data_IF_524969476415
#
_entry.id   IF_524969476415
#
_cell.length_a   1.000
_cell.length_b   1.000
_cell.length_c   1.000
_cell.angle_alpha   90.00
_cell.angle_beta   90.00
_cell.angle_gamma   90.00
#
_symmetry.space_group_name_H-M   'P 1'
#
loop_
_entity.id
_entity.type
_entity.pdbx_description
1 polymer ?
#
# COMPACT_ATOMS: atom_id res chain seq x y z
N UNK A 1 2.42 -50.66 -29.15
CA UNK A 1 1.59 -50.39 -30.72
C UNK A 1 2.69 -49.29 -31.19
N UNK A 2 3.37 -49.95 -32.02
CA UNK A 2 3.83 -49.22 -33.19
C UNK A 2 3.08 -48.87 -34.39
N UNK A 3 3.01 -47.73 -35.09
CA UNK A 3 2.84 -47.21 -35.97
C UNK A 3 3.18 -45.30 -36.75
N UNK A 4 4.16 -45.55 -37.68
CA UNK A 4 5.34 -45.14 -38.29
C UNK A 4 4.75 -44.58 -39.66
N UNK A 5 4.61 -43.28 -40.09
CA UNK A 5 4.14 -42.97 -41.48
C UNK A 5 4.93 -41.56 -41.71
N UNK A 6 5.79 -41.30 -42.27
CA UNK A 6 6.11 -41.67 -43.79
C UNK A 6 6.67 -40.34 -44.53
N UNK A 7 7.77 -40.63 -45.01
CA UNK A 7 8.20 -39.44 -45.61
C UNK A 7 8.48 -39.76 -47.55
N UNK A 8 8.13 -38.71 -48.18
CA UNK A 8 8.65 -38.73 -49.10
C UNK A 8 7.85 -37.98 -50.90
N UNK A 9 8.47 -37.60 -51.24
CA UNK A 9 8.23 -37.42 -53.14
C UNK A 9 7.07 -36.09 -53.76
N UNK A 10 7.07 -35.42 -54.52
CA UNK A 10 8.47 -34.91 -55.92
C UNK A 10 8.05 -33.56 -56.01
N UNK A 11 8.77 -33.12 -56.69
CA UNK A 11 9.43 -32.41 -57.77
C UNK A 11 7.81 -31.95 -58.87
N UNK A 12 7.79 -31.02 -59.22
CA UNK A 12 7.90 -30.48 -60.32
C UNK A 12 7.89 -29.06 -61.10
N UNK A 13 9.04 -28.44 -62.07
CA UNK A 13 9.22 -27.07 -62.63
C UNK A 13 8.10 -27.37 -63.99
N UNK A 14 7.82 -26.03 -64.15
CA UNK A 14 7.33 -25.32 -65.21
C UNK A 14 7.88 -25.95 -67.11
N UNK A 15 6.71 -25.84 -67.61
CA UNK A 15 7.13 -24.22 -68.75
C UNK A 15 5.84 -23.40 -69.16
N UNK A 16 6.35 -22.64 -70.26
CA UNK A 16 5.41 -21.78 -71.06
C UNK A 16 5.53 -22.16 -72.69
N UNK A 17 4.10 -22.48 -73.40
CA UNK A 17 4.63 -21.09 -74.48
C UNK A 17 3.62 -19.77 -75.04
N UNK A 18 4.31 -18.85 -75.89
CA UNK A 18 3.83 -17.77 -75.70
C UNK A 18 2.86 -17.85 -76.93
N UNK A 19 2.26 -16.96 -77.61
CA UNK A 19 1.96 -16.17 -78.95
C UNK A 19 0.56 -16.38 -79.30
N UNK A 20 -1.02 -15.50 -79.69
CA UNK A 20 -0.55 -13.92 -79.97
C UNK A 20 -2.16 -13.73 -80.54
N UNK A 21 -2.33 -12.73 -81.31
CA UNK A 21 -3.84 -11.55 -80.38
C UNK A 21 -5.17 -11.47 -81.64
N UNK A 22 -5.77 -10.74 -81.29
CA UNK A 22 -6.75 -9.56 -81.64
C UNK A 22 -7.43 -8.66 -81.50
N UNK A 23 -7.45 -7.57 -81.75
CA UNK A 23 -7.88 -6.07 -81.44
C UNK A 23 -8.86 -6.00 -80.23
N UNK A 24 -8.40 -4.72 -79.53
CA UNK A 24 -8.22 -3.07 -79.58
C UNK A 24 -9.22 -2.24 -79.62
N UNK A 25 -9.98 -1.99 -78.50
CA UNK A 25 -10.46 -0.79 -79.10
C UNK A 25 -9.92 0.67 -78.05
N UNK A 26 -9.65 1.18 -78.38
CA UNK A 26 -8.86 2.85 -77.61
C UNK A 26 -10.03 3.78 -76.91
N UNK A 27 -9.74 4.25 -75.49
CA UNK A 27 -9.48 6.49 -75.96
C UNK A 27 -9.17 6.09 -74.45
N UNK A 28 -8.80 7.72 -74.24
CA UNK A 28 -7.52 8.08 -73.30
C UNK A 28 -7.61 8.19 -71.82
N UNK A 29 -6.41 8.34 -71.25
CA UNK A 29 -6.52 8.93 -70.01
C UNK A 29 -5.72 10.07 -69.66
N UNK A 30 -6.46 11.32 -69.90
CA UNK A 30 -5.65 12.42 -69.57
C UNK A 30 -5.18 12.39 -68.22
N UNK A 31 -4.28 12.50 -67.79
CA UNK A 31 -3.66 12.88 -66.70
C UNK A 31 -3.74 14.82 -66.09
N UNK A 32 -4.65 14.73 -65.17
CA UNK A 32 -4.31 16.53 -64.93
C UNK A 32 -4.02 16.81 -63.70
N UNK A 33 -2.88 17.22 -63.80
CA UNK A 33 -1.83 17.67 -62.84
C UNK A 33 -2.46 19.00 -62.29
N UNK A 34 -2.72 18.52 -60.73
CA UNK A 34 -3.45 19.68 -59.49
C UNK A 34 -2.55 20.14 -59.32
N UNK A 35 -1.76 21.57 -59.56
CA UNK A 35 -0.79 22.38 -58.62
C UNK A 35 -2.29 23.23 -57.46
N UNK A 36 -1.69 22.22 -56.44
CA UNK A 36 -2.68 23.35 -55.43
C UNK A 36 -1.27 24.29 -54.83
N UNK A 37 -2.28 25.45 -54.67
CA UNK A 37 -1.10 26.74 -54.19
C UNK A 37 -1.88 26.39 -52.91
N UNK A 38 -1.05 26.37 -51.80
CA UNK A 38 -1.17 26.67 -50.26
C UNK A 38 -1.00 28.34 -50.11
N UNK A 39 -1.62 29.20 -50.40
CA UNK A 39 -1.70 30.64 -49.63
C UNK A 39 -2.52 30.46 -48.75
N UNK A 40 -2.44 29.97 -47.79
CA UNK A 40 -2.81 30.64 -45.98
C UNK A 40 -3.23 31.79 -46.13
N UNK A 41 -3.66 32.92 -46.05
CA UNK A 41 -4.22 34.19 -45.35
C UNK A 41 -3.95 33.95 -44.09
N UNK A 42 -3.01 34.68 -43.21
CA UNK A 42 -3.20 34.67 -42.02
C UNK A 42 -4.20 35.61 -40.83
N UNK A 43 -4.86 35.85 -41.91
CA UNK A 43 -6.20 37.03 -41.79
C UNK A 43 -7.48 36.14 -41.19
N UNK A 44 -7.69 34.73 -41.25
CA UNK A 44 -9.19 34.02 -40.98
C UNK A 44 -9.02 33.98 -39.91
N UNK A 45 -7.68 33.19 -39.12
CA UNK A 45 -7.08 32.98 -37.49
C UNK A 45 -7.51 34.37 -36.50
N UNK A 46 -6.79 35.26 -37.08
CA UNK A 46 -7.19 37.02 -36.03
C UNK A 46 -8.82 37.36 -35.83
N UNK A 47 -9.74 37.05 -36.79
CA UNK A 47 -10.96 36.95 -36.30
C UNK A 47 -11.77 36.39 -35.72
N UNK A 48 -11.76 35.23 -36.20
CA UNK A 48 -11.89 33.93 -35.00
C UNK A 48 -11.36 33.74 -33.08
N UNK A 49 -10.17 34.65 -32.87
CA UNK A 49 -9.72 35.28 -31.63
C UNK A 49 -10.13 36.26 -31.10
N UNK A 50 -10.72 37.71 -31.84
CA UNK A 50 -11.28 38.71 -31.57
C UNK A 50 -12.84 38.83 -31.91
N UNK A 51 -13.69 37.50 -31.83
CA UNK A 51 -15.16 37.58 -31.57
C UNK A 51 -15.51 37.53 -30.23
N UNK A 52 -16.96 38.52 -30.15
CA UNK A 52 -17.22 38.57 -28.63
C UNK A 52 -17.66 36.93 -28.31
N UNK A 53 -18.18 35.87 -29.27
CA UNK A 53 -18.70 34.68 -29.26
C UNK A 53 -17.58 34.05 -28.51
N UNK A 54 -16.63 33.93 -29.14
CA UNK A 54 -15.33 33.05 -28.58
C UNK A 54 -15.38 33.35 -27.24
N UNK A 55 -15.09 34.98 -26.60
CA UNK A 55 -15.24 35.56 -25.05
C UNK A 55 -16.27 34.79 -24.36
N UNK A 56 -17.13 34.64 -24.94
CA UNK A 56 -18.58 34.09 -24.50
C UNK A 56 -18.29 32.46 -23.89
N UNK A 57 -18.04 31.87 -25.01
CA UNK A 57 -17.50 30.47 -25.06
C UNK A 57 -16.58 29.79 -24.23
N UNK A 58 -15.56 30.59 -24.09
CA UNK A 58 -14.79 29.74 -23.31
C UNK A 58 -14.99 30.59 -21.82
N UNK A 59 -15.84 31.43 -21.80
CA UNK A 59 -15.79 31.54 -20.26
C UNK A 59 -17.17 30.83 -19.88
N UNK A 60 -18.16 30.12 -20.33
CA UNK A 60 -19.16 29.01 -20.29
C UNK A 60 -18.26 28.04 -20.37
N UNK A 61 -17.10 27.42 -21.43
CA UNK A 61 -16.37 26.11 -21.11
C UNK A 61 -15.79 26.25 -19.38
N UNK A 62 -15.12 27.43 -19.40
CA UNK A 62 -14.17 28.03 -17.91
C UNK A 62 -14.98 27.57 -17.03
N UNK A 63 -15.97 27.97 -16.67
CA UNK A 63 -17.01 27.86 -15.63
C UNK A 63 -17.61 26.84 -15.29
N UNK A 64 -18.28 25.84 -16.64
CA UNK A 64 -18.76 25.21 -16.68
C UNK A 64 -17.41 23.62 -16.04
N UNK A 65 -16.43 23.97 -16.46
CA UNK A 65 -15.55 22.87 -16.04
C UNK A 65 -14.69 23.13 -14.49
N UNK A 66 -14.63 24.70 -14.20
CA UNK A 66 -14.94 24.71 -12.41
C UNK A 66 -15.94 24.01 -11.94
N UNK A 67 -17.02 24.88 -12.49
CA UNK A 67 -18.05 23.40 -11.88
C UNK A 67 -18.24 22.24 -11.67
N UNK A 68 -17.76 21.56 -12.47
CA UNK A 68 -17.69 20.08 -13.00
C UNK A 68 -16.71 19.75 -12.22
N UNK A 69 -15.72 20.26 -12.12
CA UNK A 69 -14.37 19.78 -10.87
C UNK A 69 -14.51 20.18 -9.51
N UNK A 70 -15.46 21.51 -8.91
CA UNK A 70 -15.90 21.31 -7.72
C UNK A 70 -17.11 20.26 -7.16
N UNK A 71 -17.76 19.51 -8.35
CA UNK A 71 -18.70 18.91 -8.13
C UNK A 71 -17.82 17.47 -7.66
N UNK A 72 -17.09 16.92 -8.44
CA UNK A 72 -16.27 15.61 -8.65
C UNK A 72 -15.79 15.42 -7.22
N UNK A 73 -14.53 16.51 -7.60
CA UNK A 73 -13.61 17.14 -5.80
C UNK A 73 -13.76 17.59 -5.02
N UNK A 74 -14.68 18.92 -4.84
CA UNK A 74 -15.25 19.30 -3.59
C UNK A 74 -14.48 20.39 -3.60
N UNK A 75 -13.31 20.71 -3.80
CA UNK A 75 -12.29 22.08 -3.45
C UNK A 75 -11.80 22.17 -4.99
N UNK A 76 -11.39 23.61 -5.32
CA UNK A 76 -10.64 24.06 -6.27
C UNK A 76 -9.19 24.08 -5.66
N UNK A 77 -8.08 23.28 -6.37
CA UNK A 77 -6.64 23.55 -6.29
C UNK A 77 -5.81 24.79 -6.10
N UNK A 78 -6.82 26.02 -6.47
CA UNK A 78 -5.77 27.30 -6.40
C UNK A 78 -6.51 28.39 -5.55
N UNK A 79 -7.94 28.31 -4.87
CA UNK A 79 -8.46 28.70 -3.77
C UNK A 79 -7.95 28.13 -2.73
N UNK A 80 -7.22 28.88 -1.51
CA UNK A 80 -7.00 29.09 -0.39
C UNK A 80 -7.92 28.50 0.31
N UNK A 81 -8.32 27.09 1.07
CA UNK A 81 -9.20 26.59 2.01
C UNK A 81 -8.71 26.80 3.15
N UNK A 82 -9.76 27.79 4.09
CA UNK A 82 -10.08 28.17 5.64
C UNK A 82 -10.35 26.78 6.04
N UNK A 83 -9.32 25.73 6.35
CA UNK A 83 -9.68 24.73 7.30
C UNK A 83 -9.61 25.18 8.75
N UNK A 84 -11.53 24.97 9.25
CA UNK A 84 -11.45 25.08 10.96
C UNK A 84 -10.99 24.33 11.46
N UNK A 85 -9.63 23.71 11.61
CA UNK A 85 -8.98 22.23 11.93
C UNK A 85 -7.81 23.42 13.19
N UNK A 86 -8.34 23.16 14.41
CA UNK A 86 -7.22 23.49 15.47
C UNK A 86 -6.19 22.18 15.47
N UNK A 87 -4.91 22.45 15.60
CA UNK A 87 -3.80 21.42 16.17
C UNK A 87 -4.47 20.24 17.13
N UNK A 88 -5.40 21.00 18.03
CA UNK A 88 -5.58 19.65 19.17
C UNK A 88 -6.86 18.75 18.30
N UNK A 89 -7.54 18.90 17.28
CA UNK A 89 -8.59 18.22 16.75
C UNK A 89 -7.94 16.86 15.79
N UNK A 90 -6.66 17.46 15.10
CA UNK A 90 -5.70 16.60 14.79
C UNK A 90 -4.88 15.33 15.68
N UNK A 91 -4.50 15.76 16.70
CA UNK A 91 -3.34 15.36 17.58
C UNK A 91 -2.01 16.17 17.39
N UNK A 92 -1.39 15.96 18.33
CA UNK A 92 0.39 16.55 18.33
C UNK A 92 1.22 15.39 17.15
N UNK A 93 1.59 15.72 16.27
CA UNK A 93 2.63 14.67 15.47
C UNK A 93 3.47 13.82 16.27
N UNK A 94 3.59 12.66 16.10
CA UNK A 94 4.07 12.07 16.96
C UNK A 94 6.01 12.24 16.46
N UNK A 95 6.95 12.15 17.10
CA UNK A 95 8.55 12.32 16.42
C UNK A 95 8.95 10.98 15.66
N UNK A 96 9.74 11.03 14.39
CA UNK A 96 10.63 9.71 14.03
C UNK A 96 11.17 9.05 15.10
N UNK A 97 10.86 8.25 15.83
CA UNK A 97 11.73 7.37 16.42
C UNK A 97 12.56 6.36 15.58
N UNK A 98 13.59 6.17 16.46
CA UNK A 98 14.96 5.60 15.32
C UNK A 98 14.70 3.89 15.80
N UNK A 99 13.27 3.08 15.43
CA UNK A 99 13.04 2.41 15.62
C UNK A 99 14.31 0.92 14.70
N UNK A 100 14.60 -0.26 15.50
CA UNK A 100 15.43 -1.29 15.20
C UNK A 100 15.91 -1.94 13.90
N UNK A 101 14.16 -1.92 13.39
CA UNK A 101 13.94 -2.40 12.29
C UNK A 101 13.13 -1.45 11.12
N UNK A 102 13.47 0.02 11.51
CA UNK A 102 13.51 0.94 10.59
C UNK A 102 14.12 1.01 8.81
N UNK A 103 15.40 0.61 8.97
CA UNK A 103 16.49 0.42 8.06
C UNK A 103 16.13 -0.62 6.47
N UNK A 104 16.48 -0.85 5.28
CA UNK A 104 15.89 -1.13 4.32
C UNK A 104 16.31 -2.69 4.53
N UNK A 105 17.32 -3.36 5.30
CA UNK A 105 18.14 -4.00 5.69
C UNK A 105 18.08 -4.82 7.20
N UNK A 106 17.11 -3.98 7.65
CA UNK A 106 16.85 -4.21 9.39
C UNK A 106 15.67 -5.32 9.61
N UNK A 107 15.57 -6.19 10.19
CA UNK A 107 14.82 -6.94 10.71
C UNK A 107 14.00 -6.58 12.07
N UNK A 108 13.19 -7.36 12.45
CA UNK A 108 12.71 -7.11 13.85
C UNK A 108 13.42 -7.39 15.16
N UNK A 109 13.84 -6.89 16.10
CA UNK A 109 14.13 -7.27 17.34
C UNK A 109 13.34 -8.53 17.61
N UNK A 110 13.66 -9.88 17.60
CA UNK A 110 12.80 -10.90 18.08
C UNK A 110 12.36 -11.02 19.44
N UNK A 111 13.89 -10.69 20.20
CA UNK A 111 14.00 -10.31 22.00
C UNK A 111 12.83 -9.14 21.79
N UNK A 112 13.10 -7.79 21.81
CA UNK A 112 11.58 -7.16 22.28
C UNK A 112 10.27 -7.64 21.40
N UNK A 113 9.96 -8.24 20.43
CA UNK A 113 9.45 -9.05 20.16
C UNK A 113 8.47 -9.80 21.62
N UNK A 114 9.43 -10.72 21.89
CA UNK A 114 8.87 -11.49 23.17
C UNK A 114 8.60 -10.70 24.20
N UNK A 115 9.51 -9.92 24.46
CA UNK A 115 9.31 -8.89 26.02
C UNK A 115 7.87 -7.84 25.96
N UNK A 116 7.55 -7.91 24.60
CA UNK A 116 6.76 -6.82 23.89
C UNK A 116 5.14 -7.94 24.02
N UNK A 117 5.60 -8.94 23.75
CA UNK A 117 4.30 -10.27 23.96
C UNK A 117 3.96 -10.22 25.97
N UNK A 118 4.83 -10.66 26.37
CA UNK A 118 4.79 -10.68 27.99
C UNK A 118 4.22 -9.13 28.10
N UNK A 119 4.73 -7.84 27.74
CA UNK A 119 3.38 -6.84 28.41
C UNK A 119 1.94 -6.79 27.71
N UNK A 120 1.84 -7.26 26.49
CA UNK A 120 0.60 -7.26 25.81
C UNK A 120 -0.09 -8.20 27.01
N UNK A 121 -0.10 -9.68 26.92
CA UNK A 121 -0.34 -10.44 28.26
C UNK A 121 -0.62 -10.19 29.83
N UNK A 122 -0.06 -9.45 30.20
CA UNK A 122 0.09 -8.76 31.54
C UNK A 122 -0.31 -7.20 31.48
N UNK A 123 -0.37 -6.44 30.62
CA UNK A 123 -1.17 -5.12 31.00
C UNK A 123 -2.06 -5.10 29.85
N UNK A 124 -2.15 -5.32 28.51
CA UNK A 124 -3.24 -5.37 27.42
C UNK A 124 -4.13 -6.17 27.43
N UNK A 125 -4.21 -7.12 27.16
CA UNK A 125 -4.77 -8.52 27.17
C UNK A 125 -6.07 -8.55 28.04
N UNK A 126 -5.80 -7.40 29.31
CA UNK A 126 -7.28 -7.93 30.08
C UNK A 126 -8.51 -6.59 29.37
N UNK A 127 -7.75 -6.01 28.24
CA UNK A 127 -9.22 -4.61 27.83
C UNK A 127 -8.84 -5.03 26.20
N UNK A 128 -7.81 -5.03 25.70
CA UNK A 128 -7.37 -5.40 24.11
C UNK A 128 -7.45 -6.91 23.89
N UNK A 129 -8.59 -6.58 22.29
CA UNK A 129 -8.36 -7.69 21.82
C UNK A 129 -7.30 -8.02 20.65
N UNK A 130 -6.99 -9.04 20.92
CA UNK A 130 -6.06 -9.52 19.41
C UNK A 130 -6.19 -10.36 18.85
N UNK A 131 -7.47 -10.92 17.48
CA UNK A 131 -8.21 -11.47 17.22
C UNK A 131 -7.59 -12.26 15.89
N UNK A 132 -6.40 -11.66 15.19
CA UNK A 132 -5.58 -11.86 14.30
C UNK A 132 -4.63 -12.79 14.10
N UNK A 133 -3.87 -12.85 15.70
CA UNK A 133 -2.85 -13.93 15.96
C UNK A 133 -3.21 -14.47 16.72
N UNK A 134 -3.38 -16.10 16.04
CA UNK A 134 -3.00 -16.96 16.49
C UNK A 134 -1.67 -17.42 17.36
N UNK A 135 -2.14 -18.42 18.58
CA UNK A 135 -0.73 -19.56 19.08
C UNK A 135 0.36 -19.98 17.93
N UNK A 136 0.07 -20.56 17.45
CA UNK A 136 0.90 -21.02 16.14
C UNK A 136 1.80 -19.61 15.42
N UNK A 137 1.19 -18.71 15.72
CA UNK A 137 2.08 -17.21 14.85
C UNK A 137 3.66 -17.08 15.84
N UNK A 138 3.53 -17.39 16.97
CA UNK A 138 4.35 -16.80 18.25
C UNK A 138 5.33 -17.81 17.84
N UNK A 139 5.64 -19.27 17.30
CA UNK A 139 6.14 -20.31 17.24
C UNK A 139 6.91 -20.10 16.36
N UNK A 140 8.55 -19.92 16.67
CA UNK A 140 9.67 -19.96 15.83
C UNK A 140 9.99 -18.18 15.79
N UNK A 141 8.91 -17.55 16.34
CA UNK A 141 9.38 -15.77 16.21
C UNK A 141 10.02 -15.48 17.45
N UNK A 142 9.01 -15.78 18.47
CA UNK A 142 9.47 -15.24 19.82
C UNK A 142 9.51 -16.00 21.32
N UNK A 143 9.15 -17.42 20.80
CA UNK A 143 8.89 -18.84 21.68
C UNK A 143 9.06 -19.74 21.18
N UNK A 144 9.28 -20.96 21.79
CA UNK A 144 9.53 -22.09 21.44
C UNK A 144 8.17 -22.82 20.94
N UNK A 145 8.39 -23.94 20.56
CA UNK A 145 6.56 -24.83 20.16
C UNK A 145 5.97 -25.11 22.18
N UNK A 146 7.17 -25.42 22.81
CA UNK A 146 6.62 -26.54 23.92
C UNK A 146 6.41 -24.87 24.70
N UNK A 147 6.93 -23.73 24.65
CA UNK A 147 6.34 -22.47 25.82
C UNK A 147 4.93 -22.18 25.32
N UNK A 148 5.26 -21.96 23.56
CA UNK A 148 3.89 -21.65 23.14
C UNK A 148 2.41 -22.28 23.38
N UNK A 149 2.48 -23.70 23.30
CA UNK A 149 1.63 -24.77 23.77
C UNK A 149 1.15 -24.45 24.95
N UNK A 150 2.23 -24.23 26.11
CA UNK A 150 1.95 -24.37 27.51
C UNK A 150 0.99 -23.19 27.66
N UNK A 151 1.36 -22.12 27.02
CA UNK A 151 1.00 -20.65 27.12
C UNK A 151 -0.65 -20.66 26.65
N UNK A 152 -0.96 -21.71 25.84
CA UNK A 152 -2.05 -22.22 25.32
C UNK A 152 -2.98 -23.13 25.91
N UNK A 153 -2.99 -23.58 26.80
CA UNK A 153 -3.18 -24.51 27.36
C UNK A 153 -3.59 -24.19 28.78
N UNK A 154 -2.85 -23.05 29.25
CA UNK A 154 -3.78 -22.00 29.78
C UNK A 154 -5.15 -21.23 29.92
N UNK A 155 -5.71 -21.12 28.97
CA UNK A 155 -6.91 -20.58 28.33
C UNK A 155 -7.63 -21.78 27.79
N UNK A 156 -9.11 -21.76 28.60
CA UNK A 156 -10.09 -22.86 27.87
C UNK A 156 -10.68 -21.80 26.54
N UNK A 157 -11.35 -22.66 25.72
CA UNK A 157 -12.03 -22.51 25.11
C UNK A 157 -13.68 -22.94 24.59
N UNK A 158 -14.42 -22.55 24.04
CA UNK A 158 -15.70 -23.44 23.20
C UNK A 158 -15.19 -23.88 22.53
N UNK A 159 -15.87 -25.37 22.55
CA UNK A 159 -15.92 -25.90 21.52
C UNK A 159 -17.04 -27.14 20.77
N UNK A 160 -17.17 -27.54 20.14
CA UNK A 160 -18.31 -28.70 19.66
C UNK A 160 -19.00 -28.67 18.28
N UNK A 161 -19.86 -28.76 18.17
CA UNK A 161 -20.84 -29.84 19.42
C UNK A 161 -19.96 -31.14 19.84
N UNK A 162 -20.57 -31.76 21.01
CA UNK A 162 -20.42 -33.03 20.35
C UNK A 162 -21.36 -33.88 20.38
N UNK A 163 -21.56 -35.65 20.68
CA UNK A 163 -21.93 -36.27 19.94
C UNK A 163 -23.87 -36.44 20.36
N UNK A 164 -24.00 -35.44 21.47
CA UNK A 164 -25.27 -35.43 21.89
C UNK A 164 -25.73 -33.55 21.28
N UNK A 165 -24.88 -33.25 20.66
CA UNK A 165 -25.68 -32.18 20.57
C UNK A 165 -24.85 -30.77 21.53
N UNK A 166 -24.37 -31.08 22.62
CA UNK A 166 -24.03 -30.04 23.19
C UNK A 166 -22.73 -29.37 22.80
N UNK A 167 -22.14 -28.06 23.27
CA UNK A 167 -21.05 -27.49 23.32
C UNK A 167 -19.74 -27.67 24.57
N UNK A 168 -18.75 -28.01 24.20
CA UNK A 168 -18.09 -28.02 26.10
C UNK A 168 -16.73 -27.44 25.78
N UNK A 169 -16.20 -26.95 27.29
CA UNK A 169 -15.16 -26.48 26.99
C UNK A 169 -13.58 -27.16 27.08
N UNK A 170 -12.52 -26.62 25.97
CA UNK A 170 -11.12 -27.36 26.36
C UNK A 170 -10.12 -26.85 25.92
N UNK A 171 -8.81 -27.06 26.56
CA UNK A 171 -8.05 -26.26 26.69
C UNK A 171 -7.58 -26.26 25.06
N UNK A 172 -6.92 -24.52 25.14
CA UNK A 172 -6.66 -24.41 23.81
C UNK A 172 -5.02 -25.09 23.16
N UNK A 173 -5.38 -25.15 22.22
CA UNK A 173 -4.02 -25.70 21.03
C UNK A 173 -3.48 -24.37 20.56
N UNK A 174 -2.25 -24.84 19.68
CA UNK A 174 -1.46 -23.80 18.81
C UNK A 174 -2.34 -23.55 17.90
N UNK A 175 -3.65 -23.94 17.12
CA UNK A 175 -4.42 -23.08 16.13
C UNK A 175 -5.39 -22.33 16.43
N UNK A 176 -5.50 -21.96 17.74
CA UNK A 176 -6.73 -21.08 18.44
C UNK A 176 -5.79 -19.49 18.03
N UNK A 177 -6.77 -19.02 17.95
CA UNK A 177 -6.41 -17.53 18.82
C UNK A 177 -6.51 -16.94 19.71
N UNK A 178 -5.60 -16.08 19.62
CA UNK A 178 -5.70 -15.22 20.76
C UNK A 178 -7.22 -14.78 21.65
N UNK A 179 -7.39 -15.28 23.25
CA UNK A 179 -8.20 -15.35 23.66
C UNK A 179 -8.92 -13.64 23.70
N UNK A 180 -10.34 -13.24 23.32
CA UNK A 180 -10.80 -11.88 23.78
C UNK A 180 -11.21 -11.47 25.20
N UNK A 181 -10.75 -10.41 25.33
CA UNK A 181 -11.16 -9.70 26.96
C UNK A 181 -13.17 -9.61 27.21
N UNK A 182 -13.53 -9.61 26.30
CA UNK A 182 -14.63 -9.42 26.42
C UNK A 182 -15.59 -10.60 25.62
N UNK A 183 -17.05 -10.91 25.72
CA UNK A 183 -17.83 -11.99 24.48
C UNK A 183 -18.10 -10.85 23.89
N UNK A 184 -18.47 -9.64 23.64
CA UNK A 184 -19.09 -8.74 22.88
C UNK A 184 -18.62 -7.42 22.86
N UNK A 185 -19.18 -6.37 22.19
CA UNK A 185 -18.73 -4.61 21.82
C UNK A 185 -19.51 -4.24 23.19
N UNK A 186 -20.62 -5.12 23.28
CA UNK A 186 -21.33 -4.31 24.49
C UNK A 186 -21.18 -4.30 25.71
N UNK A 187 -20.58 -5.89 26.02
CA UNK A 187 -19.61 -5.78 27.10
C UNK A 187 -17.96 -4.98 27.62
N UNK A 188 -17.70 -4.88 26.36
CA UNK A 188 -16.64 -3.84 26.39
C UNK A 188 -16.86 -2.53 26.88
N UNK A 189 -17.66 -1.75 26.05
CA UNK A 189 -18.65 -0.82 26.43
C UNK A 189 -18.97 -0.57 27.91
N UNK A 190 -19.15 -1.19 28.29
CA UNK A 190 -20.28 -1.40 29.49
C UNK A 190 -19.11 -1.56 30.95
N UNK A 191 -17.62 -2.23 30.08
CA UNK A 191 -16.72 -2.57 31.13
C UNK A 191 -16.11 -0.77 30.77
N UNK A 192 -15.75 0.22 29.88
CA UNK A 192 -14.60 0.75 29.77
C UNK A 192 -15.21 2.14 29.42
N UNK A 193 -16.57 2.47 30.59
CA UNK A 193 -17.58 4.05 30.37
C UNK A 193 -18.18 4.21 29.10
N UNK A 194 -18.13 3.36 28.42
CA UNK A 194 -18.72 3.49 27.13
C UNK A 194 -18.02 3.65 25.86
N UNK A 195 -16.64 3.60 26.41
CA UNK A 195 -15.40 3.27 25.21
C UNK A 195 -15.61 1.97 24.40
N UNK A 196 -14.92 1.85 23.77
CA UNK A 196 -14.90 0.49 23.11
C UNK A 196 -13.06 0.28 22.81
N UNK A 197 -12.56 -0.34 23.12
CA UNK A 197 -10.81 -0.78 23.21
C UNK A 197 -10.74 -1.34 21.68
N UNK A 198 -10.32 -0.60 20.85
CA UNK A 198 -9.92 -0.88 19.76
C UNK A 198 -9.06 -2.91 19.21
N UNK A 199 -9.29 -3.55 18.97
CA UNK A 199 -8.60 -4.64 18.22
C UNK A 199 -6.98 -3.97 18.45
N UNK A 200 -5.87 -4.90 18.45
CA UNK A 200 -4.64 -4.49 18.76
C UNK A 200 -3.83 -4.94 16.98
N UNK A 201 -4.31 -5.63 17.11
CA UNK A 201 -3.92 -7.11 15.54
C UNK A 201 -3.23 -5.79 14.50
N UNK A 202 -4.06 -4.98 13.80
CA UNK A 202 -3.51 -4.25 13.07
C UNK A 202 -3.62 -2.23 13.56
N UNK A 203 -3.14 -2.42 14.40
CA UNK A 203 -3.67 -1.07 15.27
C UNK A 203 -2.37 0.00 14.73
N UNK A 204 -1.33 -0.67 14.33
CA UNK A 204 0.15 0.01 14.10
C UNK A 204 -0.01 0.20 12.68
N UNK A 205 -0.96 -0.35 11.92
CA UNK A 205 -1.20 -0.11 10.35
C UNK A 205 -2.57 0.82 10.23
N UNK A 206 -3.43 1.15 10.79
CA UNK A 206 -4.50 1.41 11.36
C UNK A 206 -4.77 3.05 11.33
N UNK A 207 -3.42 3.45 11.91
CA UNK A 207 -3.22 4.78 12.41
C UNK A 207 -1.94 5.51 12.06
N UNK A 208 -2.08 6.84 11.60
CA UNK A 208 -1.16 7.60 10.73
C UNK A 208 0.23 7.77 11.91
N UNK A 209 1.34 7.52 11.27
CA UNK A 209 2.89 7.78 12.50
C UNK A 209 3.22 6.42 12.86
N UNK A 210 1.71 5.19 13.05
CA UNK A 210 2.10 3.39 12.92
C UNK A 210 2.82 3.53 14.37
N UNK A 211 4.21 2.85 14.72
CA UNK A 211 4.63 3.13 15.45
C UNK A 211 5.43 3.86 16.32
N UNK A 212 5.11 5.05 15.67
CA UNK A 212 6.11 6.17 16.34
C UNK A 212 4.92 7.36 16.87
N UNK A 213 3.81 6.56 16.74
CA UNK A 213 2.07 7.25 17.18
C UNK A 213 1.89 6.29 18.39
N UNK A 214 1.84 5.23 18.28
CA UNK A 214 1.55 4.27 19.36
C UNK A 214 2.61 4.62 20.29
N UNK A 215 3.77 4.36 20.32
CA UNK A 215 4.80 4.61 21.03
C UNK A 215 4.63 6.10 22.04
N UNK A 216 4.43 7.43 21.39
CA UNK A 216 3.91 8.42 21.60
C UNK A 216 2.34 8.44 22.13
N UNK A 217 1.83 8.14 22.01
CA UNK A 217 0.63 7.96 22.72
C UNK A 217 0.95 7.21 23.96
N UNK A 218 1.30 5.94 23.86
CA UNK A 218 1.97 5.28 25.62
C UNK A 218 2.37 6.03 26.57
N UNK A 219 3.79 6.80 26.12
CA UNK A 219 4.05 7.63 26.93
C UNK A 219 3.75 9.11 26.61
N UNK A 220 3.08 9.35 26.54
CA UNK A 220 2.76 10.69 26.18
C UNK A 220 1.51 11.64 27.10
N UNK A 221 1.08 10.56 28.25
CA UNK A 221 0.22 11.24 28.90
C UNK A 221 0.63 11.98 29.80
N UNK A 222 0.50 13.25 30.23
CA UNK A 222 0.59 14.83 31.11
C UNK A 222 -0.43 15.09 31.70
N UNK A 223 -1.21 15.90 32.37
CA UNK A 223 -2.00 16.46 33.08
C UNK A 223 -2.38 17.86 31.78
N UNK A 224 -3.60 18.09 32.11
CA UNK A 224 -4.70 18.83 30.63
C UNK A 224 -4.07 20.02 31.26
N UNK A 225 -3.51 20.69 29.92
CA UNK A 225 -2.73 22.59 30.32
C UNK A 225 -3.83 23.33 30.72
N UNK A 226 -4.00 24.39 30.73
CA UNK A 226 -4.64 25.40 31.73
C UNK A 226 -5.81 25.89 30.39
N UNK A 227 -7.26 25.57 30.91
CA UNK A 227 -8.18 26.20 29.65
C UNK A 227 -8.51 24.87 29.34
N UNK A 228 -8.10 23.96 28.76
CA UNK A 228 -8.65 22.03 28.94
C UNK A 228 -9.10 21.73 29.71
N UNK A 229 -10.76 21.15 29.82
CA UNK A 229 -11.45 20.58 30.44
C UNK A 229 -11.61 19.26 29.94
N UNK A 230 -10.92 18.22 30.68
CA UNK A 230 -11.22 16.66 30.11
C UNK A 230 -12.87 16.28 31.06
N UNK A 231 -13.92 15.79 29.84
CA UNK A 231 -14.76 14.96 30.77
C UNK A 231 -14.61 14.16 31.58
N UNK A 232 -15.39 13.60 32.82
CA UNK A 232 -15.44 12.97 33.29
C UNK A 232 -15.00 11.30 33.25
N UNK A 233 -13.89 10.70 33.37
CA UNK A 233 -13.53 8.87 33.23
C UNK A 233 -12.70 9.49 32.07
N UNK A 234 -12.53 10.57 31.37
CA UNK A 234 -11.47 10.61 30.25
C UNK A 234 -10.07 11.19 30.89
N UNK A 235 -9.09 10.99 29.96
CA UNK A 235 -7.74 11.41 30.07
C UNK A 235 -6.81 12.25 29.14
N UNK A 236 -6.00 13.06 29.51
CA UNK A 236 -5.77 13.83 28.62
C UNK A 236 -4.39 13.42 27.91
N UNK A 237 -4.29 12.98 26.65
CA UNK A 237 -2.98 13.08 25.88
C UNK A 237 -3.02 14.25 24.48
N UNK A 238 -1.86 14.58 24.36
CA UNK A 238 -1.29 15.47 23.41
C UNK A 238 -1.40 14.62 21.93
N UNK A 239 -0.74 13.61 22.01
CA UNK A 239 -0.96 12.63 20.53
C UNK A 239 -2.44 12.14 20.08
N UNK A 240 -3.41 12.03 21.47
CA UNK A 240 -4.72 11.57 20.59
C UNK A 240 -5.22 12.68 20.15
N UNK A 241 -6.51 12.15 18.95
CA UNK A 241 -6.95 13.73 18.17
C UNK A 241 -8.46 14.20 19.07
N UNK A 242 -8.15 15.49 19.37
CA UNK A 242 -8.84 15.72 20.18
C UNK A 242 -8.71 15.91 21.82
N UNK A 243 -7.81 16.05 22.03
CA UNK A 243 -6.92 15.51 23.16
C UNK A 243 -7.21 14.88 24.39
N UNK A 244 -8.38 14.57 24.51
CA UNK A 244 -9.02 13.68 25.54
C UNK A 244 -9.46 12.03 24.74
N UNK A 245 -8.84 10.88 25.51
CA UNK A 245 -9.12 9.56 25.37
C UNK A 245 -9.65 8.99 27.00
N UNK A 246 -10.80 7.62 26.66
CA UNK A 246 -10.80 7.05 27.57
C UNK A 246 -10.41 5.96 28.20
N UNK A 247 -8.94 5.87 27.58
CA UNK A 247 -7.91 4.96 28.55
C UNK A 247 -7.03 5.56 28.99
N UNK A 248 -6.96 4.99 30.16
CA UNK A 248 -5.68 5.35 31.56
C UNK A 248 -4.43 5.21 30.97
N UNK A 249 -3.69 6.12 31.89
CA UNK A 249 -2.32 5.62 31.71
C UNK A 249 -2.21 4.27 32.36
N UNK A 250 -1.37 3.19 31.38
CA UNK A 250 -1.63 1.78 32.02
C UNK A 250 -0.18 1.69 32.16
N UNK A 251 1.18 1.86 32.04
CA UNK A 251 2.29 1.87 31.74
C UNK A 251 2.92 3.17 33.10
N UNK A 252 3.75 2.19 33.93
CA UNK A 252 4.42 2.52 34.99
C UNK A 252 5.82 1.81 35.29
N UNK A 253 6.72 2.82 35.67
CA UNK A 253 8.00 2.33 36.05
C UNK A 253 8.03 0.78 37.21
N UNK A 254 8.50 -0.58 36.69
CA UNK A 254 8.17 -1.55 37.12
C UNK A 254 7.25 -2.78 37.65
N UNK A 255 6.50 -2.08 36.17
CA UNK A 255 4.98 -3.52 36.68
C UNK A 255 5.05 -4.12 36.07
N UNK A 256 6.05 -4.32 35.02
CA UNK A 256 6.37 -5.80 34.75
C UNK A 256 7.76 -6.51 34.87
N UNK A 257 8.42 -7.91 35.36
CA UNK A 257 9.65 -8.19 35.15
C UNK A 257 9.83 -9.03 34.19
N UNK A 258 10.84 -8.56 33.57
CA UNK A 258 11.23 -9.17 31.94
C UNK A 258 12.14 -10.44 32.75
N UNK A 259 11.69 -11.45 31.72
CA UNK A 259 12.84 -12.92 32.10
C UNK A 259 14.19 -13.09 31.73
N UNK A 260 14.69 -11.47 31.13
CA UNK A 260 15.87 -11.74 30.67
C UNK A 260 16.60 -10.37 31.38
N UNK A 261 15.68 -10.12 32.71
CA UNK A 261 16.12 -9.15 33.69
C UNK A 261 16.31 -7.41 33.25
N UNK A 262 15.87 -7.22 31.86
CA UNK A 262 15.79 -5.90 31.11
C UNK A 262 14.92 -5.03 32.55
N UNK A 263 15.75 -3.51 32.53
CA UNK A 263 14.93 -2.79 33.43
C UNK A 263 13.45 -2.57 32.77
N UNK A 264 12.45 -2.43 33.35
CA UNK A 264 10.98 -2.68 32.75
C UNK A 264 10.47 -0.74 33.28
N UNK A 265 11.31 -0.21 32.38
CA UNK A 265 10.96 1.15 32.91
C UNK A 265 9.78 1.55 31.49
N UNK A 266 8.59 1.99 32.45
CA UNK A 266 7.76 2.69 30.99
C UNK A 266 7.93 2.82 29.59
N UNK A 267 9.35 3.34 29.04
CA UNK A 267 9.87 3.71 28.00
C UNK A 267 9.71 2.31 27.22
N UNK A 268 11.16 1.23 28.27
CA UNK A 268 11.18 0.25 27.25
C UNK A 268 10.16 -0.55 27.33
N UNK A 269 9.02 -0.88 28.17
CA UNK A 269 7.69 -1.63 28.28
C UNK A 269 7.05 -0.84 27.03
N UNK A 270 7.04 0.08 26.66
CA UNK A 270 6.06 1.01 25.60
C UNK A 270 6.95 0.66 23.95
N UNK A 271 8.10 0.36 24.03
CA UNK A 271 9.02 0.25 22.91
C UNK A 271 9.04 -1.29 22.41
N UNK A 272 8.68 -2.37 23.68
CA UNK A 272 9.10 -3.57 23.29
C UNK A 272 7.54 -3.82 22.73
N UNK A 273 6.27 -3.59 23.75
CA UNK A 273 4.67 -3.58 23.32
C UNK A 273 4.41 -3.09 21.62
N UNK A 274 5.14 -2.03 21.45
CA UNK A 274 4.92 -1.34 20.17
C UNK A 274 5.47 -2.22 19.07
N UNK A 275 6.98 -2.85 19.51
CA UNK A 275 7.84 -3.62 18.12
C UNK A 275 6.77 -4.96 18.15
N UNK A 276 6.11 -5.75 19.16
CA UNK A 276 4.97 -6.74 19.23
C UNK A 276 3.76 -6.49 18.40
N UNK A 277 3.29 -5.29 18.54
CA UNK A 277 1.90 -5.26 18.22
C UNK A 277 2.52 -5.03 16.29
N UNK A 278 3.80 -4.20 15.89
CA UNK A 278 4.10 -3.76 14.78
C UNK A 278 4.42 -5.22 13.92
N UNK A 279 5.01 -6.35 14.83
CA UNK A 279 5.20 -7.93 14.36
C UNK A 279 3.80 -8.32 14.12
N UNK A 280 2.51 -7.90 15.22
CA UNK A 280 1.43 -8.17 14.92
C UNK A 280 0.59 -8.31 13.75
N UNK A 281 1.17 -6.99 13.15
CA UNK A 281 0.61 -5.84 12.09
C UNK A 281 0.76 -6.32 10.75
N UNK A 282 2.36 -6.69 11.18
CA UNK A 282 3.02 -7.16 9.58
C UNK A 282 4.10 -8.41 10.22
N UNK A 283 3.67 -9.42 10.19
CA UNK A 283 4.39 -10.82 10.37
C UNK A 283 5.25 -11.17 9.44
N UNK A 284 5.05 -10.79 8.25
CA UNK A 284 5.79 -10.95 6.97
C UNK A 284 6.97 -9.89 6.63
N UNK A 285 6.83 -8.80 7.64
CA UNK A 285 8.30 -8.22 7.48
C UNK A 285 9.58 -8.29 7.29
N UNK A 286 9.71 -9.03 7.78
CA UNK A 286 11.23 -9.88 7.80
C UNK A 286 11.76 -10.75 6.21
N UNK A 287 10.43 -11.48 6.06
CA UNK A 287 10.76 -12.41 4.67
C UNK A 287 10.13 -11.27 3.38
N UNK A 288 9.42 -10.03 3.95
CA UNK A 288 9.27 -9.49 2.55
C UNK A 288 10.76 -8.42 2.21
N UNK A 289 11.21 -7.21 3.37
CA UNK A 289 12.19 -7.50 3.37
C UNK A 289 13.57 -8.42 2.21
N UNK A 290 14.22 -9.34 2.70
CA UNK A 290 14.83 -10.64 2.84
C UNK A 290 14.42 -10.96 1.07
N UNK A 291 12.88 -11.05 0.59
CA UNK A 291 12.74 -11.18 -0.76
C UNK A 291 12.89 -10.10 -1.39
N UNK A 292 12.52 -8.78 -1.30
CA UNK A 292 12.50 -7.70 -1.79
C UNK A 292 13.96 -7.02 -2.03
N UNK A 293 14.99 -7.40 -1.50
CA UNK A 293 16.24 -7.50 -1.92
C UNK A 293 16.70 -8.28 -3.00
N UNK A 294 16.39 -9.49 -2.79
CA UNK A 294 16.73 -10.49 -3.91
C UNK A 294 16.04 -10.19 -5.26
N UNK A 295 14.46 -9.56 -5.15
CA UNK A 295 13.88 -8.92 -5.93
C UNK A 295 14.66 -8.02 -6.64
N UNK A 296 15.03 -7.03 -5.95
CA UNK A 296 15.98 -5.77 -6.79
C UNK A 296 17.39 -5.92 -7.26
N UNK A 297 17.89 -7.33 -6.49
CA UNK A 297 18.94 -7.11 -7.44
C UNK A 297 18.82 -7.84 -8.30
N UNK A 298 17.82 -9.64 -8.61
CA UNK A 298 17.71 -9.89 -9.85
C UNK A 298 17.17 -8.96 -10.98
N UNK A 299 15.79 -7.89 -10.71
CA UNK A 299 15.32 -6.77 -11.85
C UNK A 299 16.42 -5.74 -12.19
N UNK A 300 17.32 -5.44 -11.04
CA UNK A 300 18.59 -4.51 -11.70
C UNK A 300 19.07 -5.46 -12.51
N UNK A 301 19.78 -6.84 -12.52
CA UNK A 301 20.48 -7.29 -13.40
C UNK A 301 19.83 -7.34 -15.11
N UNK A 302 18.66 -7.87 -14.34
CA UNK A 302 18.29 -7.86 -16.02
C UNK A 302 17.20 -6.81 -16.91
N UNK A 303 17.02 -5.81 -16.21
CA UNK A 303 17.12 -4.51 -16.74
C UNK A 303 18.30 -4.00 -17.40
N UNK A 304 19.52 -3.98 -16.68
CA UNK A 304 20.90 -3.78 -17.46
C UNK A 304 21.23 -5.08 -18.48
N UNK A 305 21.15 -6.06 -18.43
CA UNK A 305 20.57 -6.96 -19.31
C UNK A 305 19.89 -6.81 -20.99
N UNK A 306 18.73 -5.94 -20.36
CA UNK A 306 17.96 -5.30 -21.24
C UNK A 306 18.25 -4.38 -21.60
N UNK A 307 18.46 -3.34 -21.38
CA UNK A 307 18.95 -2.22 -21.95
C UNK A 307 20.43 -2.23 -22.96
N UNK A 308 21.18 -3.28 -22.86
CA UNK A 308 22.29 -3.91 -23.38
C UNK A 308 21.89 -4.22 -24.74
N UNK A 309 20.69 -5.24 -24.23
CA UNK A 309 20.11 -6.01 -25.45
C UNK A 309 19.44 -4.77 -26.90
N UNK A 310 18.80 -3.82 -26.26
CA UNK A 310 18.28 -3.04 -26.07
C UNK A 310 19.24 -2.13 -27.35
N UNK A 311 20.20 -1.84 -26.49
CA UNK A 311 20.90 -0.76 -27.37
C UNK A 311 21.96 -1.47 -28.35
N UNK A 312 22.44 -3.05 -28.50
CA UNK A 312 22.91 -3.76 -29.69
C UNK A 312 21.83 -3.51 -30.44
N UNK A 313 20.59 -4.01 -30.49
CA UNK A 313 19.43 -4.68 -31.69
C UNK A 313 19.30 -2.98 -32.38
N UNK A 314 19.59 -2.03 -31.41
CA UNK A 314 19.20 -0.49 -32.27
C UNK A 314 20.03 -0.16 -32.92
N UNK A 315 21.68 -0.77 -32.55
CA UNK A 315 22.91 -0.40 -33.08
C UNK A 315 22.49 0.17 -34.69
N UNK A 316 22.60 -0.55 -35.67
CA UNK A 316 22.15 -0.25 -37.01
C UNK A 316 20.67 0.99 -37.65
N UNK A 317 19.88 1.05 -36.73
CA UNK A 317 19.07 2.26 -36.87
C UNK A 317 19.33 3.24 -36.31
N UNK A 318 20.25 3.23 -35.43
CA UNK A 318 20.91 4.28 -34.90
C UNK A 318 21.59 5.16 -35.41
N UNK A 319 22.54 4.18 -35.87
CA UNK A 319 24.35 4.24 -36.80
C UNK A 319 23.84 4.60 -38.28
N UNK A 320 22.69 4.73 -38.97
CA UNK A 320 22.23 4.59 -40.08
C UNK A 320 22.44 5.77 -40.44
N UNK A 321 23.08 6.13 -41.86
CA UNK A 321 23.65 6.85 -42.17
C UNK A 321 22.39 7.39 -43.32
N UNK A 322 21.58 8.11 -43.91
CA UNK A 322 20.93 8.33 -44.84
C UNK A 322 21.57 9.40 -45.89
N UNK A 323 21.55 8.93 -47.06
CA UNK A 323 21.69 9.71 -48.10
C UNK A 323 20.74 10.21 -49.38
N UNK A 324 20.58 11.41 -49.80
CA UNK A 324 19.13 11.95 -50.67
C UNK A 324 19.54 12.24 -51.87
N UNK A 325 20.28 11.63 -53.02
CA UNK A 325 20.85 12.18 -54.42
C UNK A 325 19.48 13.10 -54.53
N UNK A 326 18.90 13.96 -54.91
CA UNK A 326 17.84 14.62 -55.61
C UNK A 326 17.89 14.03 -56.96
N UNK A 327 17.01 13.94 -57.96
CA UNK A 327 17.41 13.39 -59.14
C UNK A 327 17.34 14.46 -59.87
N UNK A 328 18.48 14.45 -61.03
CA UNK A 328 18.55 15.65 -61.88
C UNK A 328 17.31 16.38 -62.48
N UNK A 329 17.21 17.44 -62.05
CA UNK A 329 15.97 18.58 -63.08
C UNK A 329 16.34 18.37 -64.25
N UNK A 330 15.43 17.25 -65.07
CA UNK A 330 15.49 17.24 -66.73
C UNK A 330 14.70 18.13 -67.15
N UNK A 331 14.71 19.52 -66.60
CA UNK A 331 13.66 20.77 -67.01
C UNK A 331 14.56 21.92 -67.04
N UNK A 332 16.30 21.79 -67.82
CA UNK A 332 16.25 23.16 -67.95
C UNK A 332 17.26 22.72 -69.12
#
# INVERSE_FOLDING_TARGET
>A
MLRRWGAGALNRTAPLPLFRPKNVLRLPRALAVRNASTASSSNAFESFLNSRVTLVSVSLFTAGSVAWYTHLYGSLPFLPQVHASLDSDEGLHPPAYPWSHMGLFDTFDHASIRRGYQVYREVCAACHSLDRIAWRNLVGVSHNVDEVKAMAEEVEYQDGPNDEGEMFTRTGKLADYMPPPYANEEAARAGNAGALPPDLSLIVKARHGGADYVFSLLTGYVDPPAGVEVREGMNYNPFFPGGAIGMARVLFDGLVEFEDGTPATTSQMAKDVVTFLHWAAEPEHDERKKNGIKAVILFSVLTLASLYVKRFKWTPIKNRKIFYDPPADKTH
#
